data_IF_177423220290
#
_entry.id   IF_177423220290
#
_cell.length_a   1.000
_cell.length_b   1.000
_cell.length_c   1.000
_cell.angle_alpha   90.00
_cell.angle_beta   90.00
_cell.angle_gamma   90.00
#
_symmetry.space_group_name_H-M   'P 1'
#
loop_
_entity.id
_entity.type
_entity.pdbx_description
1 polymer ?
#
# COMPACT_ATOMS: atom_id res chain seq x y z
N UNK A 1 -0.54 -1.32 19.25
CA UNK A 1 -0.10 -1.83 17.84
C UNK A 1 1.76 -2.10 17.99
N UNK A 2 2.16 -3.31 17.22
CA UNK A 2 3.42 -3.45 17.45
C UNK A 2 4.04 -3.02 16.50
N UNK A 3 5.68 -2.39 16.58
CA UNK A 3 6.41 -2.32 15.67
C UNK A 3 7.40 -3.69 15.40
N UNK A 4 7.66 -3.51 14.14
CA UNK A 4 9.01 -4.44 13.68
C UNK A 4 9.88 -3.38 13.96
N UNK A 5 11.02 -4.12 14.66
CA UNK A 5 12.11 -3.54 15.33
C UNK A 5 13.05 -3.49 14.31
N UNK A 6 12.80 -3.85 13.04
CA UNK A 6 13.82 -3.91 11.70
C UNK A 6 12.97 -2.66 10.68
N UNK A 7 12.30 -2.07 11.25
CA UNK A 7 12.16 -1.06 10.00
C UNK A 7 12.75 0.06 10.42
N UNK A 8 13.00 0.95 8.60
CA UNK A 8 13.78 1.93 8.55
C UNK A 8 12.88 3.17 9.37
N UNK A 9 13.56 4.25 9.74
CA UNK A 9 13.18 5.58 10.11
C UNK A 9 11.84 6.41 8.91
N UNK A 10 12.19 5.53 7.51
CA UNK A 10 11.36 6.20 6.96
C UNK A 10 10.32 5.21 6.62
N UNK A 11 10.07 3.84 7.31
CA UNK A 11 8.86 2.85 6.94
C UNK A 11 8.08 3.42 8.40
N UNK A 12 8.80 3.83 9.08
CA UNK A 12 7.79 4.13 10.95
C UNK A 12 7.16 5.29 10.21
N UNK A 13 7.92 6.23 9.86
CA UNK A 13 6.94 7.76 9.60
C UNK A 13 5.95 7.23 9.13
N UNK A 14 5.76 6.45 7.37
CA UNK A 14 4.94 6.28 6.59
C UNK A 14 3.78 5.41 7.71
N UNK A 15 4.20 3.99 8.40
CA UNK A 15 3.58 3.23 8.69
C UNK A 15 2.02 4.17 10.04
N UNK A 16 3.52 4.62 10.96
CA UNK A 16 2.70 5.02 12.35
C UNK A 16 2.75 6.26 12.65
N UNK A 17 3.03 7.55 11.54
CA UNK A 17 2.88 8.97 11.19
C UNK A 17 1.21 9.18 10.15
N UNK A 18 1.29 8.51 9.52
CA UNK A 18 0.35 8.69 8.27
C UNK A 18 1.08 9.53 7.09
N UNK A 19 2.71 9.41 6.97
CA UNK A 19 3.50 10.24 5.92
C UNK A 19 3.50 9.58 4.69
N UNK A 20 4.03 10.01 3.60
CA UNK A 20 3.59 9.61 1.97
C UNK A 20 5.07 9.97 1.60
N UNK A 21 5.53 8.62 0.66
CA UNK A 21 6.71 8.24 0.29
C UNK A 21 6.59 9.52 -0.80
N UNK A 22 8.00 9.71 -1.66
CA UNK A 22 7.96 11.22 -2.58
C UNK A 22 7.64 10.01 -3.63
N UNK A 23 6.53 10.41 -5.12
CA UNK A 23 6.03 9.82 -5.88
C UNK A 23 7.23 9.69 -6.74
N UNK A 24 7.30 8.45 -7.40
CA UNK A 24 8.80 7.67 -8.18
C UNK A 24 9.78 7.07 -7.46
N UNK A 25 9.60 7.39 -5.81
CA UNK A 25 10.95 6.90 -5.10
C UNK A 25 10.98 5.46 -4.78
N UNK A 26 10.00 4.42 -5.21
CA UNK A 26 9.82 2.91 -4.57
C UNK A 26 10.60 2.05 -6.05
N UNK A 27 11.33 1.40 -5.66
CA UNK A 27 11.47 0.25 -6.54
C UNK A 27 10.44 -0.30 -7.16
N UNK A 28 9.88 -0.88 -6.24
CA UNK A 28 8.13 -1.18 -6.54
C UNK A 28 6.71 -1.15 -7.77
N UNK A 29 7.46 0.51 -7.96
CA UNK A 29 6.84 1.06 -9.39
C UNK A 29 6.91 0.29 -10.14
N UNK A 30 7.98 -0.63 -10.44
CA UNK A 30 8.40 -1.33 -11.77
C UNK A 30 8.55 -2.94 -11.73
N UNK A 31 8.11 -2.91 -10.35
CA UNK A 31 8.09 -4.82 -9.93
C UNK A 31 6.97 -5.30 -11.06
N UNK A 32 7.31 -6.10 -11.82
CA UNK A 32 6.75 -6.99 -12.72
C UNK A 32 6.44 -8.50 -12.52
N UNK A 33 7.29 -8.84 -11.60
CA UNK A 33 7.71 -10.45 -11.60
C UNK A 33 6.11 -10.68 -10.90
N UNK A 34 6.18 -12.23 -11.06
CA UNK A 34 5.39 -12.82 -10.13
C UNK A 34 4.98 -12.82 -8.78
N UNK A 35 4.41 -12.61 -7.98
CA UNK A 35 4.79 -12.91 -6.24
C UNK A 35 3.35 -12.60 -5.51
N UNK A 36 3.95 -12.20 -4.71
CA UNK A 36 2.51 -11.25 -3.48
C UNK A 36 3.39 -10.29 -2.62
N UNK A 37 2.67 -9.67 -2.26
CA UNK A 37 2.74 -7.75 -1.37
C UNK A 37 2.40 -8.36 -0.29
N UNK A 38 3.60 -7.86 1.09
CA UNK A 38 3.29 -7.95 2.69
C UNK A 38 3.33 -6.48 3.06
N UNK A 39 2.59 -6.50 3.92
CA UNK A 39 2.87 -5.65 5.28
C UNK A 39 4.62 -5.41 5.43
N UNK A 40 5.24 -4.57 5.67
CA UNK A 40 6.81 -4.35 6.18
C UNK A 40 6.61 -4.30 7.27
N UNK A 41 5.66 -3.87 8.64
CA UNK A 41 5.63 -4.19 9.75
C UNK A 41 5.01 -5.51 10.41
N UNK A 42 4.00 -6.13 9.74
CA UNK A 42 3.71 -7.44 10.38
C UNK A 42 3.90 -8.59 9.34
N UNK A 43 3.79 -8.19 8.32
CA UNK A 43 4.49 -9.31 7.07
C UNK A 43 2.86 -10.02 6.50
N UNK A 44 1.68 -9.51 6.71
CA UNK A 44 0.33 -9.80 6.21
C UNK A 44 0.36 -9.98 5.21
N UNK A 45 0.00 -11.15 4.04
CA UNK A 45 0.20 -10.66 2.58
C UNK A 45 -1.12 -9.70 2.00
N UNK A 46 -0.85 -8.71 1.90
CA UNK A 46 -1.77 -7.77 1.35
C UNK A 46 -2.32 -7.74 -0.10
N UNK A 47 -1.34 -8.16 -0.76
CA UNK A 47 -1.48 -8.03 -2.74
C UNK A 47 -1.23 -8.51 -3.25
N UNK A 48 -1.38 -9.60 -4.29
CA UNK A 48 -0.83 -10.74 -5.51
C UNK A 48 -0.57 -9.72 -6.62
N UNK A 49 0.79 -10.17 -7.01
CA UNK A 49 0.80 -9.31 -8.40
C UNK A 49 0.00 -9.04 -9.65
N UNK A 50 -1.10 -10.76 -9.71
CA UNK A 50 -1.93 -10.48 -10.35
C UNK A 50 -2.45 -9.26 -10.43
N UNK A 51 -2.66 -8.26 -9.43
CA UNK A 51 -4.04 -7.07 -8.79
C UNK A 51 -3.08 -5.86 -9.26
N UNK A 52 -1.84 -5.69 -9.25
CA UNK A 52 -0.69 -4.99 -9.74
C UNK A 52 -1.44 -4.46 -11.24
N UNK A 53 -0.79 -3.09 -11.82
CA UNK A 53 -1.35 -2.09 -12.67
C UNK A 53 -0.16 -1.08 -12.60
N UNK A 54 0.17 -0.53 -13.73
CA UNK A 54 0.85 0.72 -14.16
C UNK A 54 -0.32 2.32 -14.00
N UNK A 55 -0.28 2.38 -13.08
CA UNK A 55 -1.03 3.78 -12.96
C UNK A 55 -0.63 5.54 -13.21
N UNK A 56 0.59 5.03 -13.37
CA UNK A 56 1.34 6.16 -13.64
C UNK A 56 1.21 7.34 -12.06
N UNK A 57 1.12 6.96 -11.38
CA UNK A 57 0.88 7.82 -10.15
C UNK A 57 2.00 8.17 -9.78
N UNK A 58 3.10 7.20 -9.82
CA UNK A 58 4.11 7.65 -8.74
C UNK A 58 4.57 6.76 -7.82
N UNK A 59 3.67 5.78 -7.84
CA UNK A 59 3.11 4.82 -6.33
C UNK A 59 3.15 3.80 -6.80
N UNK A 60 2.98 2.61 -6.38
CA UNK A 60 3.12 1.23 -6.61
C UNK A 60 1.31 1.28 -6.42
N UNK A 61 0.44 0.55 -7.15
CA UNK A 61 -0.87 0.96 -7.19
C UNK A 61 -1.41 -0.85 -7.70
N UNK A 62 -2.64 -1.07 -6.93
CA UNK A 62 -3.08 -2.40 -7.86
C UNK A 62 -5.23 -2.30 -7.56
N UNK A 63 -5.51 -2.37 -8.22
CA UNK A 63 -6.91 -2.50 -8.55
C UNK A 63 -7.78 -3.57 -7.35
N UNK A 64 -7.23 -4.55 -6.17
CA UNK A 64 -7.87 -5.14 -6.00
C UNK A 64 -6.89 -5.59 -4.49
N UNK A 65 -7.26 -5.86 -3.24
CA UNK A 65 -6.67 -6.42 -2.27
C UNK A 65 -6.76 -7.68 -1.60
N UNK A 66 -6.26 -8.47 -0.90
CA UNK A 66 -6.76 -9.72 -0.34
C UNK A 66 -8.12 -9.40 0.64
N UNK A 67 -8.86 -10.07 0.49
CA UNK A 67 -9.89 -10.06 1.81
C UNK A 67 -9.67 -9.54 2.85
N UNK A 68 -10.55 -9.05 3.37
CA UNK A 68 -10.18 -8.41 5.16
C UNK A 68 -8.91 -8.44 5.90
N UNK A 69 -7.77 -7.57 5.00
CA UNK A 69 -6.82 -7.17 5.47
C UNK A 69 -6.69 -5.61 5.73
N UNK A 70 -7.44 -4.62 4.69
CA UNK A 70 -7.29 -3.29 5.51
C UNK A 70 -8.62 -2.69 6.37
N UNK A 71 -8.14 -1.77 7.30
CA UNK A 71 -9.57 -1.12 7.38
C UNK A 71 -9.34 0.34 6.71
N UNK A 72 -10.21 1.14 6.68
CA UNK A 72 -10.47 2.46 5.88
C UNK A 72 -10.92 3.59 6.87
N UNK A 73 -10.55 4.69 6.45
CA UNK A 73 -11.42 5.65 6.83
C UNK A 73 -11.54 6.83 6.02
N UNK A 74 -11.67 8.12 6.09
CA UNK A 74 -11.90 9.09 5.51
C UNK A 74 -10.56 10.17 6.04
N UNK A 75 -10.03 10.67 5.34
CA UNK A 75 -8.96 11.90 5.76
C UNK A 75 -9.41 12.89 4.81
N UNK A 76 -8.98 13.89 5.29
CA UNK A 76 -9.49 15.43 5.03
C UNK A 76 -8.14 16.30 4.93
N UNK A 77 -7.19 15.30 5.08
CA UNK A 77 -6.09 16.45 5.36
C UNK A 77 -5.23 17.41 3.78
N UNK A 78 -5.94 17.02 2.83
CA UNK A 78 -5.40 17.51 1.76
C UNK A 78 -6.56 19.01 1.52
N UNK A 79 -7.46 18.80 2.20
CA UNK A 79 -8.51 20.06 1.75
C UNK A 79 -9.69 19.19 1.45
N UNK A 80 -9.61 18.23 1.19
CA UNK A 80 -11.09 17.08 0.33
C UNK A 80 -11.23 15.39 0.90
N UNK A 81 -12.15 14.79 1.09
CA UNK A 81 -12.35 13.58 1.55
C UNK A 81 -11.55 12.79 0.86
N UNK A 82 -10.44 11.92 1.43
CA UNK A 82 -10.05 10.91 0.57
C UNK A 82 -10.23 9.40 1.47
N UNK A 83 -10.05 8.70 0.94
CA UNK A 83 -10.01 7.16 2.24
C UNK A 83 -9.04 6.78 1.79
N UNK A 84 -8.23 6.75 3.08
CA UNK A 84 -7.52 5.92 3.58
C UNK A 84 -7.25 4.69 3.89
N UNK A 85 -6.50 3.62 3.86
CA UNK A 85 -6.17 2.03 4.48
C UNK A 85 -5.01 1.86 5.57
N UNK A 86 -5.30 1.42 6.16
CA UNK A 86 -4.09 0.69 6.87
C UNK A 86 -4.37 -0.59 6.91
N UNK A 87 -3.03 -1.26 7.25
CA UNK A 87 -3.65 -2.55 7.93
C UNK A 87 -4.15 -3.16 9.19
N UNK A 88 -5.07 -3.82 8.72
CA UNK A 88 -6.50 -4.25 10.15
C UNK A 88 -5.07 -4.99 10.62
N UNK A 89 -4.05 -5.98 10.81
CA UNK A 89 -3.30 -6.38 11.71
C UNK A 89 -3.07 -6.00 12.59
N UNK A 90 -2.06 -4.76 11.93
CA UNK A 90 -0.84 -4.14 12.62
C UNK A 90 -1.42 -2.36 13.07
N UNK A 91 -1.98 -1.79 12.07
CA UNK A 91 -2.67 -0.61 12.18
C UNK A 91 -2.06 0.08 11.37
N UNK A 92 -0.82 -0.26 10.47
CA UNK A 92 -0.09 -0.10 9.89
C UNK A 92 -0.30 1.20 9.00
N UNK A 93 -0.01 2.42 8.38
CA UNK A 93 -1.11 3.26 7.34
C UNK A 93 0.03 2.90 5.88
N UNK A 94 -0.82 2.32 4.96
CA UNK A 94 -0.63 2.21 3.98
C UNK A 94 -0.40 3.04 2.43
N UNK A 95 -1.79 3.69 2.57
CA UNK A 95 -2.10 4.62 1.38
C UNK A 95 -3.57 4.90 1.02
N UNK A 96 -3.93 5.28 0.16
CA UNK A 96 -5.36 5.81 0.00
C UNK A 96 -5.98 5.29 -1.57
N UNK A 97 -7.31 4.76 -1.23
CA UNK A 97 -7.89 4.60 -2.35
C UNK A 97 -8.73 5.04 -3.32
N UNK A 98 -8.58 5.19 -4.39
CA UNK A 98 -9.47 6.05 -5.11
C UNK A 98 -10.44 5.44 -6.09
N UNK A 99 -11.56 5.60 -7.17
CA UNK A 99 -12.32 5.37 -7.45
C UNK A 99 -12.48 5.01 -9.14
N UNK A 100 -10.76 5.39 -9.34
CA UNK A 100 -10.26 5.71 -10.74
C UNK A 100 -9.21 4.49 -11.51
N UNK A 101 -9.80 3.30 -10.78
CA UNK A 101 -9.18 2.50 -11.17
C UNK A 101 -9.51 1.54 -12.11
N UNK A 102 -9.34 0.66 -12.71
CA UNK A 102 -9.40 -0.78 -13.90
C UNK A 102 -10.80 -1.38 -13.47
N UNK A 103 -11.37 -1.95 -14.18
CA UNK A 103 -12.26 -3.26 -13.88
C UNK A 103 -11.15 -4.48 -13.62
N UNK A 104 -11.53 -5.57 -12.64
CA UNK A 104 -13.17 -5.12 -11.93
C UNK A 104 -13.35 -4.39 -11.14
N UNK A 105 -12.60 -4.31 -10.73
CA UNK A 105 -13.13 -3.39 -9.46
C UNK A 105 -13.65 -1.50 -9.39
N UNK A 106 -13.14 -1.17 -10.17
CA UNK A 106 -12.77 0.10 -10.51
C UNK A 106 -12.08 1.05 -9.39
N UNK A 107 -11.14 0.11 -8.67
CA UNK A 107 -10.30 0.97 -7.65
C UNK A 107 -9.25 0.73 -8.05
N UNK A 108 -8.54 2.02 -7.36
CA UNK A 108 -6.84 2.32 -7.34
C UNK A 108 -6.45 2.21 -6.23
N UNK A 109 -5.87 1.13 -5.59
CA UNK A 109 -5.30 1.12 -4.39
C UNK A 109 -3.82 1.88 -4.36
N UNK A 110 -3.49 3.27 -3.83
CA UNK A 110 -1.89 4.19 -4.04
C UNK A 110 -1.55 3.78 -2.78
N UNK A 111 -0.14 2.67 -2.95
CA UNK A 111 0.38 1.96 -2.17
C UNK A 111 1.98 2.45 -1.69
N UNK A 112 2.02 3.01 -0.57
CA UNK A 112 4.11 3.63 -0.01
C UNK A 112 4.54 2.29 -0.42
N UNK A 113 5.36 1.93 -1.36
CA UNK A 113 6.44 0.99 -1.65
C UNK A 113 6.81 0.48 -0.68
N UNK A 114 7.51 1.69 -0.16
CA UNK A 114 8.28 1.26 1.76
C UNK A 114 7.56 0.33 2.75
N UNK A 115 6.01 0.64 2.41
CA UNK A 115 5.47 -0.37 3.69
C UNK A 115 5.20 -1.55 2.98
N UNK A 116 5.74 -1.92 2.03
CA UNK A 116 5.61 -3.51 1.16
C UNK A 116 6.61 -4.19 0.94
N UNK A 117 6.84 -5.43 1.86
CA UNK A 117 7.88 -6.53 0.74
C UNK A 117 7.07 -6.76 -0.07
N UNK A 118 8.24 -6.59 -1.32
CA UNK A 118 7.54 -8.31 -2.20
C UNK A 118 8.15 -9.59 -2.13
N UNK A 119 7.50 -10.37 -2.19
CA UNK A 119 8.18 -11.79 -1.94
C UNK A 119 7.42 -13.15 -3.41
N UNK A 120 8.87 -12.60 -4.64
CA UNK A 120 8.41 -13.28 -5.73
C UNK A 120 8.09 -14.95 -5.11
N UNK A 121 7.51 -15.63 -6.45
CA UNK A 121 7.27 -17.30 -6.28
C UNK A 121 7.98 -17.73 -6.66
N UNK A 122 9.26 -17.35 -6.85
CA UNK A 122 10.33 -18.18 -7.33
C UNK A 122 12.00 -17.66 -6.81
#
# INVERSE_FOLDING_TARGET
>A
MKKNSNLTPVQENILFNEATEPPGSSELNNEKREGSYHCANCDTELFKSSTKYESGSGWPSFFKSLPDVFETKTDHYIGYARTEYHCKKCGGHHGHIFDDGPQPTGKRYCNNGVCLVFKPHK
#
